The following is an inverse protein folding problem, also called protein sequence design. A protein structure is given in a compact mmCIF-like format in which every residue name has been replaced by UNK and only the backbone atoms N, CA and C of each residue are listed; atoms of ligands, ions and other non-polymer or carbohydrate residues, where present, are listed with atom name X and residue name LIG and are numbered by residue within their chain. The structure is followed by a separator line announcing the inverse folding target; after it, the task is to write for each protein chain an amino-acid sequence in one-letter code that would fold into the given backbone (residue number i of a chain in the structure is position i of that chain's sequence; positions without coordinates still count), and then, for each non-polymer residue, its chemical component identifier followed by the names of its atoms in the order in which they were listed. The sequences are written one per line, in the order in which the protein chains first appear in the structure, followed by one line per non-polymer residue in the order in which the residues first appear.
data_IF_952269087902
#
_entry.id   IF_952269087902
#
_cell.length_a   1.000
_cell.length_b   1.000
_cell.length_c   1.000
_cell.angle_alpha   90.00
_cell.angle_beta   90.00
_cell.angle_gamma   90.00
#
_symmetry.space_group_name_H-M   'P 1'
#
loop_
_entity.id
_entity.type
_entity.pdbx_description
1 polymer ?
#
# COMPACT_ATOMS: atom_id res chain seq x y z
N UNK A 1 -16.95 23.63 25.97
CA UNK A 1 -16.00 22.06 25.29
C UNK A 1 -15.86 21.70 24.30
N UNK A 2 -15.01 21.37 23.45
CA UNK A 2 -14.95 21.33 22.32
C UNK A 2 -14.96 19.89 21.80
N UNK A 3 -15.53 19.96 20.55
CA UNK A 3 -15.29 18.37 19.95
C UNK A 3 -14.36 18.07 19.29
N UNK A 4 -13.55 17.04 20.09
CA UNK A 4 -12.47 16.37 19.64
C UNK A 4 -12.71 15.47 18.14
N UNK A 5 -12.37 16.09 17.16
CA UNK A 5 -12.66 15.64 16.01
C UNK A 5 -11.23 14.35 15.55
N UNK A 6 -11.41 13.16 15.81
CA UNK A 6 -9.60 12.55 15.43
C UNK A 6 -10.10 11.88 13.90
N UNK A 7 -9.03 12.66 13.32
CA UNK A 7 -9.10 12.34 11.43
C UNK A 7 -7.75 11.85 11.38
N UNK A 8 -8.21 10.57 10.89
CA UNK A 8 -6.98 9.81 10.36
C UNK A 8 -6.76 10.09 9.06
N UNK A 9 -5.73 10.84 8.49
CA UNK A 9 -4.76 11.58 7.78
C UNK A 9 -5.13 10.27 6.89
N UNK A 10 -5.23 10.26 5.48
CA UNK A 10 -4.91 10.36 3.98
C UNK A 10 -4.42 12.13 4.15
N UNK A 11 -3.41 12.37 4.48
CA UNK A 11 -2.58 13.90 4.23
C UNK A 11 -3.22 14.17 2.72
N UNK A 12 -4.01 14.69 3.05
CA UNK A 12 -4.32 16.13 1.99
C UNK A 12 -3.24 16.67 1.85
N UNK A 13 -2.54 17.40 0.17
CA UNK A 13 -1.64 17.77 0.01
C UNK A 13 -0.79 18.63 1.19
N UNK A 14 0.10 18.33 1.39
CA UNK A 14 1.03 19.22 0.83
C UNK A 14 2.13 19.35 -0.61
N UNK A 15 1.80 19.96 -1.45
CA UNK A 15 1.84 19.90 -2.85
C UNK A 15 3.34 20.34 -2.27
N UNK A 16 4.81 19.42 -1.93
CA UNK A 16 6.15 19.48 -2.52
C UNK A 16 6.08 20.25 -3.62
N UNK A 17 6.11 21.41 -4.38
CA UNK A 17 6.60 21.73 -5.40
C UNK A 17 7.79 21.22 -5.51
N UNK A 18 7.97 19.58 -6.24
CA UNK A 18 9.42 19.86 -7.17
C UNK A 18 9.63 20.63 -8.23
N UNK A 19 10.16 21.47 -8.15
CA UNK A 19 10.79 21.93 -8.67
C UNK A 19 12.76 22.14 -8.11
N UNK A 20 13.22 21.79 -9.13
CA UNK A 20 15.10 21.74 -9.29
C UNK A 20 15.28 20.22 -8.88
N UNK A 21 15.11 19.47 -9.51
CA UNK A 21 15.31 17.77 -9.08
C UNK A 21 15.46 17.21 -10.59
N UNK A 22 15.22 18.08 -11.81
CA UNK A 22 15.27 17.31 -13.16
C UNK A 22 16.61 18.34 -13.88
N UNK A 23 17.13 19.04 -13.21
CA UNK A 23 18.51 19.03 -14.15
C UNK A 23 19.70 18.78 -12.73
N UNK A 24 20.14 17.45 -13.85
CA UNK A 24 21.52 16.89 -13.47
C UNK A 24 21.75 15.32 -13.68
N UNK A 25 21.64 14.90 -15.17
CA UNK A 25 22.77 14.03 -15.40
C UNK A 25 22.77 13.95 -16.71
N UNK A 26 23.00 15.05 -17.54
CA UNK A 26 24.20 14.94 -18.85
C UNK A 26 24.76 16.40 -19.44
N UNK A 27 25.58 16.32 -18.54
CA UNK A 27 26.27 17.30 -18.61
C UNK A 27 27.40 16.75 -19.92
N UNK A 28 26.85 16.70 -21.44
CA UNK A 28 27.40 17.17 -22.40
C UNK A 28 26.88 18.34 -23.40
N UNK A 29 27.51 19.36 -22.97
CA UNK A 29 28.00 20.43 -24.17
C UNK A 29 26.11 21.52 -24.23
N UNK A 30 26.46 23.00 -23.81
CA UNK A 30 26.44 23.76 -24.47
C UNK A 30 25.05 24.35 -24.38
N UNK A 31 24.85 25.95 -23.96
CA UNK A 31 24.08 26.98 -24.06
C UNK A 31 22.99 26.99 -25.06
N UNK A 32 21.42 26.87 -24.89
CA UNK A 32 21.02 27.51 -25.61
C UNK A 32 19.84 28.05 -24.62
N UNK A 33 19.64 29.24 -24.29
CA UNK A 33 18.51 29.76 -23.04
C UNK A 33 17.10 29.84 -23.74
N UNK A 34 15.71 29.71 -23.01
CA UNK A 34 14.62 30.19 -22.76
C UNK A 34 14.09 29.84 -23.41
N UNK A 35 14.29 29.61 -24.73
CA UNK A 35 12.57 29.12 -25.81
C UNK A 35 12.56 27.48 -25.66
N UNK A 36 13.13 27.39 -24.72
CA UNK A 36 13.05 25.43 -24.09
C UNK A 36 12.18 25.81 -23.35
N UNK A 37 11.95 26.27 -22.37
CA UNK A 37 11.08 26.46 -21.34
C UNK A 37 9.65 26.01 -21.44
N UNK A 38 9.28 26.84 -22.96
CA UNK A 38 7.78 27.17 -23.53
C UNK A 38 7.53 25.75 -23.88
N UNK A 39 8.42 24.61 -24.90
CA UNK A 39 8.48 24.05 -25.78
C UNK A 39 8.60 22.23 -24.41
N UNK A 40 9.14 22.72 -23.53
CA UNK A 40 9.37 21.52 -22.57
C UNK A 40 7.82 21.69 -21.62
N UNK A 41 7.25 22.13 -21.41
CA UNK A 41 5.82 22.58 -20.92
C UNK A 41 4.16 21.13 -21.81
N UNK A 42 4.98 21.51 -22.98
CA UNK A 42 3.92 20.54 -23.99
C UNK A 42 4.58 19.43 -23.91
N UNK A 43 5.29 18.83 -23.49
CA UNK A 43 5.80 17.23 -23.77
C UNK A 43 6.54 16.95 -22.03
N UNK A 44 5.53 17.47 -20.85
CA UNK A 44 5.53 16.81 -19.77
C UNK A 44 4.54 16.16 -19.13
N UNK A 45 4.48 15.51 -18.28
CA UNK A 45 3.88 14.38 -17.65
C UNK A 45 3.19 14.93 -16.20
N UNK A 46 2.61 14.74 -15.54
CA UNK A 46 2.29 14.49 -14.19
C UNK A 46 1.93 13.33 -13.84
N UNK A 47 2.38 12.63 -12.85
CA UNK A 47 1.94 11.87 -11.77
C UNK A 47 1.51 11.90 -10.41
N UNK A 48 0.57 11.78 -10.15
CA UNK A 48 0.24 11.28 -8.40
C UNK A 48 0.54 10.13 -7.88
N UNK A 49 1.46 10.12 -6.96
CA UNK A 49 2.27 9.37 -6.12
C UNK A 49 1.82 9.39 -4.75
N UNK A 50 1.73 8.25 -4.16
CA UNK A 50 1.26 7.99 -2.45
C UNK A 50 2.19 6.84 -2.39
N UNK A 51 3.19 7.38 -1.32
CA UNK A 51 4.03 6.86 -0.42
C UNK A 51 3.53 6.12 0.84
N UNK A 52 3.57 4.93 1.14
CA UNK A 52 3.33 3.92 2.09
C UNK A 52 4.57 3.83 2.81
N UNK A 53 4.93 4.29 4.30
CA UNK A 53 5.99 4.10 5.39
C UNK A 53 5.63 3.10 6.58
N UNK A 54 5.20 2.32 6.66
CA UNK A 54 4.83 1.41 7.46
C UNK A 54 5.52 1.36 9.10
N UNK A 55 6.92 1.47 8.68
CA UNK A 55 8.16 1.91 9.80
C UNK A 55 7.40 2.70 10.82
N UNK A 56 6.84 4.14 10.36
CA UNK A 56 6.69 5.24 11.07
C UNK A 56 4.81 5.77 11.09
N UNK A 57 4.22 4.37 10.30
CA UNK A 57 2.77 4.48 10.49
C UNK A 57 2.18 5.88 9.41
N UNK A 58 2.71 6.02 8.36
CA UNK A 58 2.69 7.28 7.69
C UNK A 58 2.47 7.23 6.39
N UNK A 59 1.48 8.25 6.01
CA UNK A 59 1.35 8.08 4.07
C UNK A 59 1.60 9.39 3.25
N UNK A 60 2.42 9.50 2.30
CA UNK A 60 2.43 11.18 1.96
C UNK A 60 2.06 10.93 0.16
N UNK A 61 2.01 11.84 -0.09
CA UNK A 61 1.37 12.14 -1.52
C UNK A 61 1.95 13.04 -1.95
N UNK A 62 2.62 12.84 -3.14
CA UNK A 62 3.92 13.64 -4.07
C UNK A 62 2.96 13.62 -5.45
N UNK A 63 3.12 15.20 -6.40
CA UNK A 63 3.08 15.40 -7.43
C UNK A 63 3.99 15.60 -7.99
N UNK A 64 4.29 14.60 -9.05
CA UNK A 64 5.76 14.66 -9.93
C UNK A 64 5.38 14.94 -11.47
N UNK A 65 6.52 16.01 -11.90
CA UNK A 65 5.84 16.29 -13.07
C UNK A 65 7.41 15.57 -14.10
N UNK A 66 6.99 15.22 -14.90
CA UNK A 66 8.90 14.51 -15.90
C UNK A 66 8.53 14.60 -16.96
N UNK A 67 9.59 14.49 -17.94
CA UNK A 67 9.75 14.51 -19.39
C UNK A 67 8.83 13.58 -19.79
N UNK A 68 8.06 13.66 -20.97
CA UNK A 68 7.48 12.55 -21.99
C UNK A 68 8.65 11.85 -22.31
N UNK A 69 8.67 10.23 -21.80
CA UNK A 69 9.27 9.35 -21.88
C UNK A 69 10.14 8.73 -20.74
N UNK A 70 9.96 9.64 -19.70
CA UNK A 70 10.62 9.48 -18.09
C UNK A 70 10.65 8.07 -17.46
N UNK A 71 11.26 7.47 -16.88
CA UNK A 71 11.32 5.93 -16.18
C UNK A 71 11.33 5.78 -15.05
N UNK A 72 10.69 4.94 -14.38
CA UNK A 72 10.84 4.97 -13.11
C UNK A 72 11.83 4.85 -12.25
N UNK A 73 13.15 4.84 -12.83
CA UNK A 73 14.57 4.96 -12.25
C UNK A 73 14.36 6.19 -11.94
N UNK A 74 13.95 7.60 -12.31
CA UNK A 74 14.32 9.21 -12.14
C UNK A 74 13.10 9.20 -10.99
N UNK A 75 11.93 8.07 -10.60
CA UNK A 75 11.23 7.99 -9.44
C UNK A 75 11.86 7.89 -8.19
N UNK A 76 12.31 6.93 -8.26
CA UNK A 76 12.93 6.18 -7.49
C UNK A 76 14.15 6.98 -7.00
N UNK A 77 15.20 7.71 -7.94
CA UNK A 77 16.18 8.34 -7.20
C UNK A 77 15.36 9.66 -6.24
N UNK A 78 14.49 10.55 -7.18
CA UNK A 78 14.01 11.68 -6.79
C UNK A 78 13.04 11.57 -5.18
N UNK A 79 12.41 10.01 -4.74
CA UNK A 79 11.47 9.84 -3.89
C UNK A 79 12.78 9.28 -3.12
N UNK A 80 14.00 8.96 -3.14
CA UNK A 80 15.42 8.77 -2.16
C UNK A 80 15.65 9.77 -1.81
N UNK A 81 15.94 10.73 -2.71
CA UNK A 81 16.43 12.54 -2.06
C UNK A 81 15.32 12.83 -0.98
N UNK A 82 14.08 13.03 -1.66
CA UNK A 82 13.19 13.41 -0.77
C UNK A 82 13.00 13.17 0.29
N UNK A 83 13.15 11.87 0.55
CA UNK A 83 12.76 11.12 1.98
C UNK A 83 13.96 10.46 2.78
N UNK A 84 15.05 11.15 2.33
CA UNK A 84 16.12 10.54 2.87
C UNK A 84 16.77 9.38 3.24
N UNK A 85 16.51 8.48 2.03
CA UNK A 85 16.70 7.00 2.46
C UNK A 85 17.05 6.77 0.27
N UNK A 86 17.43 5.05 0.94
CA UNK A 86 17.99 4.82 -0.27
C UNK A 86 17.00 4.56 -1.41
N UNK A 87 17.13 4.44 -2.78
CA UNK A 87 16.48 4.42 -4.13
C UNK A 87 15.88 2.18 -3.92
N UNK A 88 16.80 2.03 -3.26
CA UNK A 88 16.32 0.10 -3.43
C UNK A 88 15.51 -0.08 -2.15
N UNK A 89 15.17 0.98 -1.27
CA UNK A 89 14.22 0.99 -0.16
C UNK A 89 12.64 1.36 -0.62
N UNK A 90 12.25 1.31 -1.79
CA UNK A 90 11.21 2.15 -2.62
C UNK A 90 11.04 1.16 -4.04
N UNK A 91 9.66 0.59 -3.34
CA UNK A 91 9.24 -0.28 -3.91
C UNK A 91 7.70 0.36 -5.03
N UNK A 92 7.83 0.70 -5.95
CA UNK A 92 6.59 1.39 -6.96
C UNK A 92 5.21 0.26 -7.04
N UNK A 93 4.35 0.60 -7.66
CA UNK A 93 3.07 -0.29 -7.81
C UNK A 93 2.27 0.54 -8.67
N UNK A 94 2.03 -0.02 -9.33
CA UNK A 94 0.86 0.59 -10.18
C UNK A 94 -0.70 0.03 -9.73
N UNK A 95 -1.58 1.26 -9.48
CA UNK A 95 -3.45 0.22 -9.75
C UNK A 95 -3.52 0.38 -11.33
N UNK A 96 -4.82 -0.30 -11.22
CA UNK A 96 -5.48 -0.25 -12.67
C UNK A 96 -5.60 0.61 -13.09
N UNK A 97 -5.65 0.83 -14.33
CA UNK A 97 -5.89 2.36 -15.31
C UNK A 97 -7.00 2.86 -14.90
N UNK A 98 -7.28 3.86 -14.61
CA UNK A 98 -8.38 4.65 -14.13
C UNK A 98 -9.41 4.40 -15.34
N UNK A 99 -10.78 4.00 -15.31
CA UNK A 99 -12.14 4.30 -15.53
C UNK A 99 -12.36 5.32 -15.70
N UNK A 100 -13.21 6.13 -16.90
CA UNK A 100 -13.79 7.67 -16.87
C UNK A 100 -14.88 7.80 -15.19
N UNK A 101 -15.41 6.96 -14.97
CA UNK A 101 -16.07 6.65 -13.43
C UNK A 101 -15.54 6.77 -12.61
N UNK A 102 -13.79 7.40 -12.42
CA UNK A 102 -13.40 8.21 -11.41
C UNK A 102 -13.40 7.20 -10.03
N UNK A 103 -13.27 5.70 -10.04
CA UNK A 103 -13.55 5.18 -8.70
C UNK A 103 -11.84 4.20 -9.30
N UNK A 104 -11.10 4.67 -8.23
CA UNK A 104 -9.62 4.03 -8.16
C UNK A 104 -9.99 2.56 -7.44
N UNK A 105 -9.51 1.96 -8.46
CA UNK A 105 -9.67 0.44 -7.82
C UNK A 105 -8.23 0.20 -7.90
N UNK A 106 -8.28 -0.19 -6.10
CA UNK A 106 -7.04 0.30 -5.40
C UNK A 106 -6.02 -1.38 -5.31
N UNK A 107 -6.27 -2.30 -6.25
CA UNK A 107 -5.55 -3.24 -6.76
C UNK A 107 -4.50 -3.32 -7.07
N UNK A 108 -3.30 -3.39 -6.92
CA UNK A 108 -2.04 -3.50 -7.60
C UNK A 108 -1.75 -4.29 -8.90
N UNK A 109 -1.64 -4.02 -10.05
CA UNK A 109 -1.27 -4.74 -11.54
C UNK A 109 -0.03 -4.93 -11.67
N UNK A 110 0.79 -4.71 -11.22
CA UNK A 110 2.44 -4.96 -11.33
C UNK A 110 2.79 -3.95 -10.61
N UNK A 111 4.52 -4.77 -10.05
CA UNK A 111 5.42 -3.76 -9.22
C UNK A 111 6.16 -3.55 -10.23
N UNK A 112 6.42 -2.14 -10.27
CA UNK A 112 7.04 -1.13 -11.56
C UNK A 112 8.77 -1.24 -11.04
N UNK A 113 9.35 -1.68 -12.05
CA UNK A 113 10.74 -2.02 -12.13
C UNK A 113 11.10 -0.43 -12.60
N UNK A 114 12.49 -0.38 -12.60
CA UNK A 114 13.22 0.74 -12.81
C UNK A 114 13.20 1.21 -14.48
N UNK A 115 13.04 0.62 -15.61
CA UNK A 115 12.84 0.56 -17.09
C UNK A 115 11.53 0.95 -17.04
N UNK A 116 10.81 0.45 -16.49
CA UNK A 116 9.00 0.68 -16.78
C UNK A 116 8.61 2.53 -16.87
N UNK A 117 8.32 2.44 -17.48
CA UNK A 117 7.74 3.87 -17.92
C UNK A 117 6.76 4.63 -16.31
N UNK A 118 6.61 6.10 -16.35
CA UNK A 118 6.02 5.98 -14.91
C UNK A 118 4.39 6.23 -15.65
N UNK A 119 3.64 5.74 -14.88
CA UNK A 119 2.01 6.10 -14.98
C UNK A 119 1.64 7.06 -14.46
N UNK A 120 0.39 7.59 -14.70
CA UNK A 120 -0.17 8.66 -13.86
C UNK A 120 -0.54 8.63 -12.41
N UNK A 121 -0.61 7.32 -12.20
CA UNK A 121 -0.72 7.19 -10.94
C UNK A 121 -0.56 6.15 -10.55
N UNK A 122 0.94 6.31 -9.26
CA UNK A 122 1.47 5.18 -8.76
C UNK A 122 1.01 5.20 -7.21
N UNK A 123 1.74 4.00 -6.53
CA UNK A 123 1.59 3.66 -5.17
C UNK A 123 3.43 3.28 -4.95
N UNK A 124 4.12 3.53 -3.98
CA UNK A 124 5.44 3.44 -3.49
C UNK A 124 5.25 2.87 -1.99
N UNK A 125 5.43 1.93 -1.74
CA UNK A 125 5.88 1.09 -0.25
C UNK A 125 7.50 1.20 -0.04
N UNK A 126 7.44 2.03 1.64
CA UNK A 126 8.84 1.80 1.40
C UNK A 126 9.31 0.36 2.10
N UNK A 127 10.13 -0.16 2.15
CA UNK A 127 10.77 -1.17 2.66
C UNK A 127 11.87 -1.20 3.82
N UNK A 128 11.59 -1.77 4.66
CA UNK A 128 12.72 -1.94 5.33
C UNK A 128 13.97 -2.96 4.91
N UNK A 129 14.64 -2.27 4.23
CA UNK A 129 16.01 -3.50 4.07
C UNK A 129 16.78 -3.78 5.30
N UNK A 130 16.86 -5.46 5.34
CA UNK A 130 17.90 -5.61 5.98
C UNK A 130 19.33 -5.37 6.09
N UNK A 131 19.84 -4.58 7.64
CA UNK A 131 21.18 -3.93 7.54
C UNK A 131 21.92 -5.40 7.43
N UNK A 132 22.18 -5.82 6.40
CA UNK A 132 22.91 -7.03 6.53
C UNK A 132 23.52 -8.12 5.37
N UNK A 133 24.34 -7.97 4.76
CA UNK A 133 25.63 -8.63 4.24
C UNK A 133 24.90 -10.08 3.66
N UNK A 134 23.77 -10.82 3.66
CA UNK A 134 23.78 -11.48 2.59
C UNK A 134 22.48 -11.39 1.48
N UNK A 135 23.12 -11.31 0.55
CA UNK A 135 22.28 -11.25 -1.02
C UNK A 135 21.81 -12.65 -1.17
N UNK A 136 20.87 -13.41 -0.07
CA UNK A 136 19.65 -14.21 -0.08
C UNK A 136 19.44 -13.40 -1.57
N UNK A 137 18.79 -14.37 -2.74
CA UNK A 137 17.44 -13.95 -3.42
C UNK A 137 16.75 -13.52 -3.20
N UNK A 138 16.41 -12.04 -2.59
CA UNK A 138 15.02 -11.83 -2.01
C UNK A 138 13.88 -11.45 -3.27
N UNK A 139 12.83 -12.38 -2.91
CA UNK A 139 11.81 -12.16 -4.05
C UNK A 139 10.35 -10.95 -3.54
N UNK A 140 10.49 -10.31 -3.76
CA UNK A 140 9.48 -9.46 -3.69
C UNK A 140 7.99 -10.28 -4.46
N UNK A 141 6.78 -10.02 -3.62
CA UNK A 141 5.83 -10.79 -3.72
C UNK A 141 4.72 -9.43 -3.58
N UNK A 142 3.86 -9.40 -4.57
CA UNK A 142 2.56 -8.18 -4.55
C UNK A 142 1.25 -9.14 -3.91
N UNK A 143 1.15 -8.73 -2.92
CA UNK A 143 -0.29 -8.90 -1.94
C UNK A 143 -1.48 -8.10 -1.89
N UNK A 144 -2.09 -8.65 -2.85
CA UNK A 144 -3.89 -7.96 -3.04
C UNK A 144 -4.36 -8.44 -1.82
N UNK A 145 -5.36 -7.48 -0.90
CA UNK A 145 -5.80 -7.71 0.24
C UNK A 145 -7.57 -7.44 -0.01
N UNK A 146 -8.31 -8.36 -0.45
CA UNK A 146 -9.76 -8.77 -0.91
C UNK A 146 -10.53 -9.37 0.16
N UNK A 147 -11.73 -8.53 -0.12
CA UNK A 147 -12.86 -9.14 1.15
C UNK A 147 -14.09 -9.46 0.55
N UNK A 148 -14.35 -10.78 0.84
CA UNK A 148 -15.58 -11.21 -0.05
C UNK A 148 -16.79 -11.40 0.89
N UNK A 149 -17.79 -11.01 0.64
CA UNK A 149 -18.96 -10.55 0.50
C UNK A 149 -20.02 -11.26 0.74
N UNK A 150 -21.18 -11.81 1.18
CA UNK A 150 -21.91 -13.08 1.45
C UNK A 150 -22.40 -12.73 0.28
N UNK A 151 -22.47 -12.51 -0.54
CA UNK A 151 -23.41 -12.63 -2.09
C UNK A 151 -21.79 -13.05 -3.02
N UNK A 152 -20.52 -13.21 -2.67
CA UNK A 152 -19.35 -13.80 -3.50
C UNK A 152 -19.20 -12.45 -4.09
N UNK A 153 -18.96 -11.26 -3.72
CA UNK A 153 -18.93 -10.10 -4.68
C UNK A 153 -17.15 -9.86 -3.97
N UNK A 154 -16.00 -9.60 -4.45
CA UNK A 154 -14.92 -8.73 -4.34
C UNK A 154 -14.53 -7.60 -4.09
N UNK A 155 -14.47 -7.50 -3.02
CA UNK A 155 -13.94 -5.62 -2.65
C UNK A 155 -12.70 -5.30 -2.24
N UNK A 156 -11.99 -4.33 -2.31
CA UNK A 156 -10.36 -3.92 -1.85
C UNK A 156 -10.92 -3.78 -0.27
N UNK A 157 -9.88 -4.73 0.61
CA UNK A 157 -10.14 -4.38 2.08
C UNK A 157 -8.83 -3.97 2.95
N UNK A 158 -8.01 -3.84 1.89
CA UNK A 158 -6.69 -3.04 2.67
C UNK A 158 -5.84 -2.40 1.47
N UNK A 159 -4.88 -1.64 1.43
CA UNK A 159 -4.17 -1.31 0.46
C UNK A 159 -3.07 -2.35 -0.08
N UNK A 160 -3.01 -3.00 -1.43
CA UNK A 160 -1.94 -3.72 -1.88
C UNK A 160 -0.76 -3.46 -0.92
N UNK A 161 0.24 -4.79 -0.73
CA UNK A 161 1.40 -4.61 -0.34
C UNK A 161 2.39 -5.72 -1.03
N UNK A 162 3.79 -5.24 -0.61
CA UNK A 162 4.41 -5.90 -1.38
C UNK A 162 5.39 -6.11 -0.19
N UNK A 163 5.64 -7.87 -0.03
CA UNK A 163 6.31 -8.03 1.05
C UNK A 163 7.46 -8.98 0.40
N UNK A 164 8.69 -8.68 1.11
CA UNK A 164 10.21 -9.62 0.88
C UNK A 164 9.32 -10.69 1.64
N UNK A 165 10.17 -11.46 0.08
CA UNK A 165 10.06 -12.99 0.98
C UNK A 165 11.69 -13.53 1.15
N UNK A 166 12.10 -14.42 2.12
CA UNK A 166 13.21 -14.95 2.53
C UNK A 166 13.55 -16.10 1.99
N UNK A 167 14.10 -16.79 1.40
CA UNK A 167 14.52 -18.00 0.77
C UNK A 167 14.10 -18.78 -0.45
N UNK A 168 14.06 -19.72 -0.64
CA UNK A 168 14.12 -20.25 -1.96
C UNK A 168 12.94 -20.78 -2.37
N UNK A 169 11.96 -20.87 -1.38
CA UNK A 169 10.64 -21.74 -1.75
C UNK A 169 9.35 -20.69 -1.02
N UNK A 170 8.22 -20.12 -1.92
CA UNK A 170 7.86 -18.84 -0.85
C UNK A 170 6.29 -20.15 -0.45
N UNK A 171 5.81 -19.52 0.69
CA UNK A 171 5.04 -20.64 1.58
C UNK A 171 4.13 -19.52 2.25
N UNK A 172 3.16 -19.80 2.79
CA UNK A 172 1.61 -19.19 2.81
C UNK A 172 2.29 -18.60 4.15
N UNK A 173 2.84 -19.17 5.06
CA UNK A 173 3.28 -18.67 6.48
C UNK A 173 4.48 -18.05 6.23
N UNK A 174 5.36 -17.79 5.22
CA UNK A 174 6.52 -16.89 5.07
C UNK A 174 5.73 -15.63 4.07
N UNK A 175 4.63 -15.70 3.86
CA UNK A 175 3.97 -14.34 2.80
C UNK A 175 2.87 -13.57 4.28
N UNK A 176 2.27 -14.82 5.29
CA UNK A 176 1.61 -14.51 6.28
C UNK A 176 2.15 -13.59 7.40
N UNK A 177 3.63 -14.48 7.58
CA UNK A 177 4.82 -13.34 8.43
C UNK A 177 5.31 -12.08 8.06
N UNK A 178 5.55 -12.50 7.27
CA UNK A 178 5.81 -10.88 6.33
C UNK A 178 5.11 -10.28 6.39
N UNK A 179 3.69 -9.94 5.93
CA UNK A 179 2.81 -8.86 6.24
C UNK A 179 2.61 -8.44 7.40
N UNK A 180 2.32 -9.65 8.54
CA UNK A 180 1.84 -9.06 10.18
C UNK A 180 3.21 -8.60 10.35
N UNK A 181 4.63 -8.74 10.08
CA UNK A 181 5.59 -7.91 10.05
C UNK A 181 4.98 -7.24 9.53
N UNK A 182 5.27 -6.29 8.72
CA UNK A 182 4.88 -4.77 7.90
C UNK A 182 4.27 -4.65 8.33
N UNK A 183 2.12 -5.01 8.73
CA UNK A 183 1.48 -4.13 9.08
C UNK A 183 1.46 -4.02 10.63
N UNK A 184 2.81 -4.65 11.60
CA UNK A 184 2.48 -4.64 12.63
C UNK A 184 1.23 -5.31 13.42
N UNK A 185 0.63 -6.16 12.46
CA UNK A 185 -0.36 -7.07 13.17
C UNK A 185 -0.24 -7.52 14.85
N UNK A 186 -1.40 -7.64 15.12
CA UNK A 186 -1.55 -8.57 16.84
C UNK A 186 -1.75 -9.74 16.59
N UNK A 187 -1.56 -10.60 17.55
CA UNK A 187 -1.57 -12.07 17.47
C UNK A 187 -2.83 -12.66 16.96
N UNK A 188 -4.42 -12.13 17.60
CA UNK A 188 -5.58 -12.14 17.03
C UNK A 188 -5.56 -11.73 15.12
N UNK A 189 -5.26 -10.85 15.11
CA UNK A 189 -5.43 -10.81 13.36
C UNK A 189 -4.01 -11.07 12.44
N UNK A 190 -2.91 -11.90 13.02
CA UNK A 190 -2.54 -12.56 12.42
C UNK A 190 -3.09 -14.18 12.39
N UNK A 191 -3.61 -14.37 13.41
CA UNK A 191 -4.08 -15.73 13.46
C UNK A 191 -5.65 -15.67 12.59
N UNK A 192 -5.74 -14.72 12.51
CA UNK A 192 -7.19 -14.73 11.35
C UNK A 192 -6.78 -14.49 10.13
N UNK A 193 -5.96 -13.41 9.65
CA UNK A 193 -4.77 -13.85 8.46
C UNK A 193 -4.07 -15.21 7.62
N UNK A 194 -3.76 -16.11 8.91
CA UNK A 194 -3.28 -17.11 8.60
C UNK A 194 -4.75 -18.19 8.12
N UNK A 195 -5.24 -18.07 8.57
CA UNK A 195 -6.85 -18.80 8.58
C UNK A 195 -7.48 -18.50 7.01
N UNK A 196 -7.23 -17.34 6.39
CA UNK A 196 -7.74 -16.65 5.39
C UNK A 196 -7.18 -17.13 4.48
N UNK A 197 -8.21 -17.56 3.15
CA UNK A 197 -7.80 -18.08 2.17
C UNK A 197 -6.77 -17.18 0.90
N UNK A 198 -6.14 -17.84 0.49
CA UNK A 198 -4.50 -17.39 -0.16
C UNK A 198 -4.90 -18.10 -1.69
N UNK A 199 -4.73 -17.15 -2.91
CA UNK A 199 -4.95 -17.40 -4.45
C UNK A 199 -4.03 -16.87 -4.43
N UNK A 200 -3.41 -17.70 -5.84
CA UNK A 200 -2.44 -17.30 -7.00
C UNK A 200 -3.24 -16.08 -7.70
N UNK A 201 -2.84 -15.19 -8.34
CA UNK A 201 -3.81 -14.31 -9.20
C UNK A 201 -2.63 -13.65 -10.52
N UNK A 202 -3.19 -12.94 -11.52
CA UNK A 202 -2.55 -12.29 -12.54
C UNK A 202 -3.48 -11.25 -13.04
N UNK A 203 -3.22 -10.52 -13.52
CA UNK A 203 -3.49 -9.23 -14.17
C UNK A 203 -3.96 -9.52 -15.70
N UNK A 204 -5.25 -9.38 -15.93
CA UNK A 204 -5.89 -9.64 -17.13
C UNK A 204 -6.47 -8.10 -17.35
N UNK A 205 -6.40 -7.33 -18.31
CA UNK A 205 -6.03 -6.20 -18.68
C UNK A 205 -6.59 -5.12 -17.93
N UNK A 206 -7.61 -4.52 -17.39
CA UNK A 206 -7.79 -3.98 -15.89
C UNK A 206 -8.42 -4.47 -14.94
N UNK A 207 -8.44 -5.81 -14.88
CA UNK A 207 -8.88 -6.89 -13.90
C UNK A 207 -7.89 -7.48 -13.45
N UNK A 208 -7.69 -7.97 -12.00
CA UNK A 208 -7.28 -9.03 -11.39
C UNK A 208 -8.20 -10.17 -11.81
N UNK A 209 -7.38 -11.39 -11.70
CA UNK A 209 -8.20 -12.75 -12.04
C UNK A 209 -7.28 -13.68 -11.39
N UNK A 210 -8.52 -14.21 -10.70
CA UNK A 210 -7.99 -15.31 -9.35
C UNK A 210 -7.72 -16.45 -10.06
N UNK A 211 -6.71 -17.46 -9.62
CA UNK A 211 -6.70 -18.56 -10.65
C UNK A 211 -6.65 -19.68 -9.13
N UNK A 212 -6.17 -20.70 -9.03
CA UNK A 212 -6.13 -21.86 -8.44
C UNK A 212 -5.78 -21.28 -6.67
N UNK A 213 -6.71 -22.14 -5.67
CA UNK A 213 -5.72 -21.80 -4.46
C UNK A 213 -4.36 -21.95 -4.35
N UNK A 214 -3.20 -21.04 -3.40
CA UNK A 214 -1.76 -21.24 -3.30
C UNK A 214 -1.72 -22.35 -2.65
N UNK A 215 -0.11 -22.76 -3.56
CA UNK A 215 0.44 -23.95 -2.99
C UNK A 215 1.51 -23.84 -2.85
N UNK A 216 2.21 -24.25 -1.25
CA UNK A 216 3.70 -23.90 -1.28
C UNK A 216 4.42 -24.73 -2.11
N UNK A 217 5.50 -23.66 -2.63
CA UNK A 217 6.82 -23.96 -3.21
C UNK A 217 6.06 -23.11 -4.88
N UNK A 218 5.20 -22.70 -4.53
CA UNK A 218 4.14 -22.23 -5.56
C UNK A 218 5.55 -20.60 -6.51
N UNK A 219 5.57 -19.96 -7.39
CA UNK A 219 6.27 -19.22 -7.83
C UNK A 219 5.33 -18.02 -8.57
N UNK A 220 4.70 -17.45 -7.40
CA UNK A 220 3.45 -16.76 -8.19
C UNK A 220 4.15 -15.40 -8.14
N UNK A 221 3.85 -14.54 -9.49
CA UNK A 221 4.21 -12.75 -9.14
C UNK A 221 3.27 -12.22 -8.34
N UNK A 222 2.32 -12.50 -8.22
CA UNK A 222 1.13 -11.51 -7.25
C UNK A 222 0.16 -12.51 -6.35
N UNK A 223 -0.54 -12.55 -5.68
CA UNK A 223 -1.41 -13.19 -4.29
C UNK A 223 -2.33 -12.69 -4.34
N UNK A 224 -3.37 -13.38 -3.90
CA UNK A 224 -4.70 -12.76 -3.26
C UNK A 224 -5.14 -13.10 -1.88
N UNK A 225 -5.46 -12.05 -0.93
CA UNK A 225 -5.93 -13.25 0.35
C UNK A 225 -7.27 -12.17 0.37
N UNK A 226 -7.92 -13.39 0.54
CA UNK A 226 -9.55 -13.07 0.64
C UNK A 226 -9.59 -13.29 2.25
N UNK A 227 -10.71 -12.25 2.56
CA UNK A 227 -10.94 -11.97 4.24
C UNK A 227 -12.50 -12.12 3.85
N UNK A 228 -13.16 -12.82 4.92
CA UNK A 228 -14.45 -12.17 5.24
C UNK A 228 -15.06 -11.04 5.27
N UNK A 229 -15.83 -10.53 4.87
CA UNK A 229 -17.11 -9.29 5.03
C UNK A 229 -17.03 -9.14 6.38
N UNK A 230 -17.21 -8.30 7.15
CA UNK A 230 -17.79 -7.82 8.37
C UNK A 230 -18.81 -6.57 7.73
N UNK A 231 -20.39 -7.11 8.53
CA UNK A 231 -21.27 -6.19 8.20
C UNK A 231 -21.57 -4.99 9.15
N UNK A 232 -22.38 -4.07 9.34
CA UNK A 232 -23.05 -3.78 10.44
C UNK A 232 -23.68 -3.99 11.81
N UNK A 233 -23.34 -3.83 12.88
CA UNK A 233 -23.87 -4.66 14.18
C UNK A 233 -23.06 -6.23 14.10
N UNK A 234 -21.99 -6.77 13.31
CA UNK A 234 -21.61 -7.56 14.33
C UNK A 234 -20.10 -7.18 15.26
N UNK A 235 -20.05 -8.60 15.87
CA UNK A 235 -19.23 -7.98 17.21
C UNK A 235 -18.07 -8.44 16.74
N UNK A 236 -16.77 -7.62 16.88
CA UNK A 236 -15.23 -7.99 16.58
C UNK A 236 -14.25 -7.67 17.02
N UNK A 237 -13.18 -8.09 17.28
CA UNK A 237 -11.61 -7.99 17.58
C UNK A 237 -11.65 -6.88 16.98
N UNK A 238 -10.61 -6.05 17.53
CA UNK A 238 -10.06 -4.90 17.52
C UNK A 238 -8.20 -4.86 17.84
N UNK A 239 -7.30 -4.88 16.79
CA UNK A 239 -6.02 -5.09 16.99
C UNK A 239 -5.46 -3.50 16.54
N UNK A 240 -4.88 -3.07 17.40
CA UNK A 240 -4.37 -1.64 17.41
C UNK A 240 -2.94 -1.13 17.74
N UNK A 241 -2.03 -1.10 17.24
CA UNK A 241 -0.76 -0.66 17.46
C UNK A 241 -0.95 0.55 18.78
N UNK A 242 -1.20 0.29 19.81
CA UNK A 242 -1.05 1.75 20.94
C UNK A 242 0.69 2.24 20.30
N UNK A 243 0.41 3.51 20.27
CA UNK A 243 0.87 4.73 20.16
C UNK A 243 1.82 4.28 21.30
N UNK A 244 3.22 4.43 21.11
CA UNK A 244 4.58 4.27 22.00
C UNK A 244 4.86 4.65 23.58
N UNK A 245 3.39 3.86 24.15
CA UNK A 245 4.14 3.96 25.51
C UNK A 245 5.24 3.28 26.01
N UNK A 246 6.43 3.91 26.74
CA UNK A 246 7.99 3.08 27.36
C UNK A 246 7.70 1.82 28.12
N UNK A 247 6.82 1.43 28.38
CA UNK A 247 6.62 0.27 28.72
C UNK A 247 5.61 -1.09 28.21
N UNK A 248 6.59 -1.96 27.79
CA UNK A 248 6.11 -3.35 27.23
C UNK A 248 4.92 -3.61 27.61
N UNK A 249 3.68 -2.78 26.64
CA UNK A 249 2.32 -3.28 26.89
C UNK A 249 2.05 -4.20 24.70
N UNK A 250 1.62 -5.21 25.08
CA UNK A 250 1.11 -5.91 23.97
C UNK A 250 0.36 -5.31 23.59
N UNK A 251 0.00 -5.35 22.38
CA UNK A 251 -1.15 -4.08 20.88
C UNK A 251 -2.59 -4.81 22.08
N UNK A 252 -3.49 -3.43 22.62
CA UNK A 252 -4.72 -3.95 23.44
C UNK A 252 -5.92 -4.63 21.86
N UNK A 253 -6.08 -5.64 22.29
CA UNK A 253 -7.10 -6.30 21.92
C UNK A 253 -8.50 -6.16 22.92
N UNK A 254 -9.34 -5.35 22.35
CA UNK A 254 -10.71 -5.22 22.58
C UNK A 254 -11.93 -5.53 21.28
N UNK A 255 -12.95 -5.66 22.17
CA UNK A 255 -14.18 -5.92 21.85
C UNK A 255 -14.92 -4.70 21.17
N UNK A 256 -15.18 -4.74 19.50
CA UNK A 256 -15.73 -3.20 19.36
C UNK A 256 -17.28 -4.12 18.38
N UNK A 257 -18.13 -3.40 18.40
CA UNK A 257 -19.31 -3.23 17.27
C UNK A 257 -19.09 -2.33 15.98
N UNK A 258 -19.13 -3.30 14.63
CA UNK A 258 -18.87 -2.36 13.40
C UNK A 258 -20.52 -1.55 13.71
N UNK A 259 -20.29 -0.33 13.36
CA UNK A 259 -21.14 0.67 13.29
C UNK A 259 -20.99 1.61 11.64
N UNK A 260 -20.20 1.37 11.12
CA UNK A 260 -20.42 1.70 9.89
C UNK A 260 -19.54 0.93 9.03
N UNK A 261 -19.64 0.75 7.77
CA UNK A 261 -19.25 0.01 6.42
C UNK A 261 -19.43 1.23 5.15
N UNK A 262 -17.76 1.49 4.82
CA UNK A 262 -18.25 2.67 3.75
C UNK A 262 -16.97 2.05 2.72
N UNK A 263 -16.83 2.40 1.64
CA UNK A 263 -15.68 2.70 0.63
C UNK A 263 -15.64 4.38 0.18
N UNK A 264 -14.10 4.41 0.52
CA UNK A 264 -13.12 5.58 0.17
C UNK A 264 -12.09 5.02 -0.68
N UNK A 265 -11.77 5.84 -1.61
CA UNK A 265 -10.54 5.62 -2.14
C UNK A 265 -10.72 4.24 -3.07
N UNK A 266 -11.15 3.25 -2.91
CA UNK A 266 -11.47 2.27 -3.28
C UNK A 266 -11.05 1.10 -2.42
N UNK A 267 -11.27 1.53 -1.25
CA UNK A 267 -10.85 0.96 -0.05
C UNK A 267 -12.12 0.66 0.61
N UNK A 268 -12.36 -0.57 1.22
CA UNK A 268 -13.39 -0.95 2.08
C UNK A 268 -12.91 -0.45 3.67
N UNK A 269 -13.52 0.25 4.23
CA UNK A 269 -13.43 1.01 5.92
C UNK A 269 -14.27 0.38 6.49
N UNK A 270 -14.07 0.42 7.80
CA UNK A 270 -15.09 0.41 9.26
C UNK A 270 -14.62 1.08 9.83
N UNK A 271 -16.12 1.71 10.65
CA UNK A 271 -15.56 2.69 11.69
C UNK A 271 -16.67 1.49 13.22
N UNK A 272 -15.80 1.39 14.15
CA UNK A 272 -15.75 0.52 14.96
C UNK A 272 -16.25 0.52 16.92
N UNK A 273 -17.08 0.30 17.36
CA UNK A 273 -17.46 1.42 18.84
C UNK A 273 -17.10 0.47 19.44
N UNK A 274 -15.90 0.55 20.21
CA UNK A 274 -15.89 -0.51 21.85
C UNK A 274 -16.62 -0.49 22.42
N UNK A 275 -16.91 -1.91 23.06
CA UNK A 275 -18.16 -2.42 23.58
C UNK A 275 -18.03 -1.78 25.42
N UNK A 276 -17.02 -1.62 26.07
CA UNK A 276 -17.11 -1.03 27.08
C UNK A 276 -17.30 0.32 26.86
N UNK A 277 -16.73 0.82 26.54
CA UNK A 277 -16.67 2.38 26.33
C UNK A 277 -17.41 3.01 25.38
N UNK A 278 -17.69 4.79 25.19
CA UNK A 278 -18.07 5.46 23.97
C UNK A 278 -17.48 5.68 22.77
N UNK A 279 -16.23 5.12 22.81
CA UNK A 279 -15.49 5.48 21.83
C UNK A 279 -14.92 4.76 20.59
N UNK A 280 -15.21 5.34 19.55
CA UNK A 280 -15.54 5.08 18.30
C UNK A 280 -13.75 5.40 17.42
N UNK A 281 -13.81 4.13 16.60
CA UNK A 281 -12.40 3.98 15.64
C UNK A 281 -12.65 3.90 14.67
N UNK A 282 -12.31 4.56 14.14
CA UNK A 282 -13.07 5.12 12.50
C UNK A 282 -11.91 4.62 11.41
N UNK A 283 -12.56 4.83 10.19
CA UNK A 283 -11.63 4.11 9.21
C UNK A 283 -10.54 3.02 8.58
N UNK A 284 -10.96 2.12 10.18
CA UNK A 284 -10.16 0.69 9.77
C UNK A 284 -10.63 -0.19 8.62
N UNK A 285 -9.36 -0.70 8.55
CA UNK A 285 -9.37 -2.20 7.46
C UNK A 285 -9.42 -3.10 7.80
N UNK A 286 -9.68 -4.23 6.95
CA UNK A 286 -9.81 -5.58 7.41
C UNK A 286 -8.85 -6.54 8.02
N UNK A 287 -7.57 -5.79 8.21
CA UNK A 287 -6.47 -6.12 8.66
C UNK A 287 -6.67 -5.66 9.99
N UNK A 288 -7.50 -5.30 10.23
CA UNK A 288 -7.33 -4.36 11.58
C UNK A 288 -8.82 -4.72 12.63
N UNK A 289 -9.43 -5.49 12.03
CA UNK A 289 -10.76 -5.97 12.49
C UNK A 289 -11.02 -7.77 12.25
N UNK A 290 -11.44 -7.98 12.99
CA UNK A 290 -11.27 -9.61 13.12
C UNK A 290 -12.86 -9.80 13.82
N UNK A 291 -13.36 -10.52 12.68
CA UNK A 291 -14.72 -10.92 13.14
C UNK A 291 -14.47 -11.85 14.41
N UNK A 292 -15.40 -12.13 15.63
CA UNK A 292 -15.64 -12.94 16.64
C UNK A 292 -16.59 -14.21 16.09
#
# INVERSE_FOLDING_TARGET
MGDIKVTFTFITSVAIHCCEAAQWNDESTVDVSERRAEAALHNSRTAVLKVLDYDIDCARVFCMTYSHGARMRSVYESLADAMATSANEMICFAPPPMSAERVLRLCAMKVLEPVDDVPEVLFCQKAAVPCGGAVAVSRWLLVNVLLCENDGVLLVGHLPCVVQLTGTSITKDGICSSLCTMLKMGVECERHLRGCDLFCCTTEKKSIVLHNSFCDGACPSQVAIIYSAVDVGDVVLVSMPLARSVVEERPSVFQAVVVRRFAEDGVTLYDVKEVDTAVVLERLTCTQVVPL
#
